data_IF_618832811571
#
_entry.id   IF_618832811571
#
_cell.length_a   1.000
_cell.length_b   1.000
_cell.length_c   1.000
_cell.angle_alpha   90.00
_cell.angle_beta   90.00
_cell.angle_gamma   90.00
#
_symmetry.space_group_name_H-M   'P 1'
#
loop_
_entity.id
_entity.type
_entity.pdbx_description
1 polymer ?
#
# COMPACT_ATOMS: atom_id res chain seq x y z
N UNK A 1 12.46 -5.77 10.60
CA UNK A 1 11.72 -4.95 10.06
C UNK A 1 11.31 -5.05 8.60
N UNK A 2 11.86 -5.84 7.65
CA UNK A 2 11.75 -5.47 6.09
C UNK A 2 10.38 -6.11 5.84
N UNK A 3 9.72 -6.19 6.49
CA UNK A 3 8.18 -6.25 6.11
C UNK A 3 7.42 -5.69 6.01
N UNK A 4 7.77 -4.44 7.20
CA UNK A 4 6.94 -3.79 7.44
C UNK A 4 7.64 -2.33 6.53
N UNK A 5 8.12 -2.28 5.13
CA UNK A 5 8.55 -1.11 4.51
C UNK A 5 7.24 -0.75 3.62
N UNK A 6 6.12 -1.61 2.72
CA UNK A 6 4.85 -1.63 2.36
C UNK A 6 4.11 -1.02 3.18
N UNK A 7 4.27 -0.78 4.52
CA UNK A 7 3.31 -0.17 5.19
C UNK A 7 4.06 1.64 5.30
N UNK A 8 4.81 1.26 5.61
CA UNK A 8 6.04 2.28 5.74
C UNK A 8 5.88 3.64 4.32
N UNK A 9 5.63 2.82 3.58
CA UNK A 9 5.80 3.58 2.21
C UNK A 9 4.16 4.45 2.39
N UNK A 10 2.80 3.85 2.67
CA UNK A 10 1.90 4.58 2.84
C UNK A 10 1.98 5.48 3.39
N UNK A 11 2.73 5.65 4.90
CA UNK A 11 2.85 6.57 5.92
C UNK A 11 3.94 7.78 5.30
N UNK A 12 4.97 7.07 4.51
CA UNK A 12 5.46 8.12 3.34
C UNK A 12 4.95 8.71 2.78
N UNK A 13 3.81 8.44 1.47
CA UNK A 13 3.00 9.12 0.90
C UNK A 13 1.96 10.37 1.60
N UNK A 14 1.91 10.30 3.24
CA UNK A 14 0.89 11.06 3.45
C UNK A 14 1.79 12.26 4.32
N UNK A 15 3.33 11.97 4.25
CA UNK A 15 4.31 13.06 5.22
C UNK A 15 4.48 13.60 4.21
N UNK A 16 5.56 14.72 4.48
CA UNK A 16 6.13 16.12 3.65
C UNK A 16 6.88 15.89 3.29
N UNK A 17 7.35 15.98 2.47
CA UNK A 17 8.81 15.17 1.76
C UNK A 17 9.18 13.96 1.07
N UNK A 18 10.69 13.55 1.00
CA UNK A 18 11.02 12.61 -0.12
C UNK A 18 11.84 11.41 1.39
N UNK A 19 11.12 10.45 1.52
CA UNK A 19 11.12 9.07 2.30
C UNK A 19 11.97 8.28 1.37
N UNK A 20 13.18 8.28 1.83
CA UNK A 20 14.16 6.80 1.00
C UNK A 20 14.54 6.14 1.81
N UNK A 21 13.73 4.75 1.47
CA UNK A 21 13.91 2.53 1.96
C UNK A 21 15.17 1.89 0.99
N UNK A 22 16.36 1.93 1.90
CA UNK A 22 17.39 1.49 1.32
C UNK A 22 17.96 -0.04 1.49
N UNK A 23 19.01 -0.94 0.71
CA UNK A 23 19.13 -1.81 1.26
C UNK A 23 17.82 -2.78 1.57
N UNK A 24 16.97 -2.74 0.45
CA UNK A 24 15.91 -3.33 0.79
C UNK A 24 15.37 -4.42 -0.35
N UNK A 25 16.41 -4.87 -0.87
CA UNK A 25 16.35 -5.60 -1.99
C UNK A 25 15.79 -7.12 -2.00
N UNK A 26 15.49 -7.38 -0.71
CA UNK A 26 14.60 -8.49 -0.12
C UNK A 26 13.40 -8.87 -0.61
N UNK A 27 13.34 -7.03 -0.22
CA UNK A 27 11.72 -7.19 -0.90
C UNK A 27 11.08 -7.42 -2.44
N UNK A 28 11.86 -7.93 -3.04
CA UNK A 28 11.64 -8.04 -4.36
C UNK A 28 11.35 -9.99 -4.42
N UNK A 29 11.95 -10.88 -3.44
CA UNK A 29 11.76 -11.88 -3.40
C UNK A 29 11.11 -12.38 -2.55
N UNK A 30 9.83 -11.94 -1.91
CA UNK A 30 9.22 -12.29 -0.74
C UNK A 30 8.02 -12.79 -2.00
N UNK A 31 6.57 -12.93 -1.55
CA UNK A 31 5.56 -13.19 -1.83
C UNK A 31 5.13 -13.07 -3.38
N UNK A 32 5.53 -11.45 -3.13
CA UNK A 32 5.45 -10.78 -4.60
C UNK A 32 7.16 -10.09 -5.04
N UNK A 33 7.08 -9.44 -5.78
CA UNK A 33 8.20 -8.44 -6.01
C UNK A 33 7.53 -7.56 -5.65
N UNK A 34 7.38 -6.83 -4.11
CA UNK A 34 7.28 -5.96 -3.12
C UNK A 34 7.28 -4.35 -3.22
N UNK A 35 8.57 -4.06 -3.68
CA UNK A 35 8.50 -2.81 -4.31
C UNK A 35 8.29 -2.45 -5.70
N UNK A 36 8.63 -3.03 -6.72
CA UNK A 36 7.77 -3.12 -7.71
C UNK A 36 5.97 -3.10 -8.01
N UNK A 37 5.40 -3.71 -6.59
CA UNK A 37 3.98 -3.80 -6.46
C UNK A 37 3.80 -2.53 -5.61
N UNK A 38 4.40 -2.03 -4.57
CA UNK A 38 3.91 -0.36 -4.28
C UNK A 38 4.26 0.23 -5.03
N UNK A 39 5.39 0.84 -5.63
CA UNK A 39 5.94 1.36 -6.66
C UNK A 39 4.54 1.83 -7.57
N UNK A 40 3.91 1.03 -8.01
CA UNK A 40 2.55 0.84 -9.59
C UNK A 40 1.58 1.34 -8.58
N UNK A 41 0.89 0.78 -7.60
CA UNK A 41 0.37 0.76 -6.98
C UNK A 41 0.02 2.62 -6.61
N UNK A 42 1.43 3.35 -6.15
CA UNK A 42 1.28 4.49 -5.33
C UNK A 42 1.49 5.30 -6.36
N UNK A 43 2.18 4.94 -7.46
CA UNK A 43 1.92 5.81 -8.35
C UNK A 43 0.51 6.17 -9.44
N UNK A 44 -0.23 5.17 -9.40
CA UNK A 44 -1.43 4.79 -10.21
C UNK A 44 -2.35 5.89 -9.31
N UNK A 45 -2.41 6.08 -8.02
CA UNK A 45 -2.86 7.05 -7.07
C UNK A 45 -2.48 8.13 -7.03
N UNK A 46 -1.62 8.41 -7.71
CA UNK A 46 -1.15 10.10 -7.68
C UNK A 46 0.19 10.54 -6.80
N UNK A 47 1.12 9.53 -6.42
CA UNK A 47 2.04 9.33 -5.57
C UNK A 47 3.56 9.19 -6.73
N UNK A 48 3.89 10.24 -6.06
CA UNK A 48 5.81 9.56 -7.04
C UNK A 48 6.61 9.33 -6.24
N UNK A 49 6.98 8.38 -6.85
CA UNK A 49 7.73 7.49 -6.67
C UNK A 49 9.25 7.01 -7.66
N UNK A 50 10.36 6.99 -6.61
CA UNK A 50 11.36 6.51 -7.65
C UNK A 50 12.00 5.27 -7.12
N UNK A 51 12.33 4.46 -7.86
CA UNK A 51 12.93 3.11 -7.40
C UNK A 51 14.31 2.48 -8.26
N UNK A 52 14.77 1.39 -7.84
CA UNK A 52 15.73 1.02 -8.38
C UNK A 52 15.58 -0.89 -7.44
N UNK A 53 16.95 -1.50 -7.73
CA UNK A 53 17.12 -2.71 -7.32
C UNK A 53 16.52 -2.73 -5.86
N UNK A 54 17.65 -2.06 -4.99
CA UNK A 54 17.95 -1.82 -3.66
C UNK A 54 17.44 -1.08 -2.85
N UNK A 55 16.32 0.18 -3.50
CA UNK A 55 15.90 0.85 -2.89
C UNK A 55 14.61 1.57 -3.46
N UNK A 56 13.81 2.29 -3.04
CA UNK A 56 12.71 3.08 -3.54
C UNK A 56 12.86 4.04 -2.81
N UNK A 57 11.78 5.57 -2.98
CA UNK A 57 11.86 6.91 -2.31
C UNK A 57 10.19 7.15 -2.56
N UNK A 58 9.50 7.50 -1.97
CA UNK A 58 8.29 8.14 -1.96
C UNK A 58 8.33 9.44 -1.73
N UNK A 59 7.69 10.18 -2.86
CA UNK A 59 7.84 11.86 -2.46
C UNK A 59 6.03 12.26 -1.57
N UNK A 60 6.02 12.39 -0.54
CA UNK A 60 4.61 12.88 0.19
C UNK A 60 4.55 14.56 0.20
N UNK A 61 3.33 14.69 0.10
CA UNK A 61 2.95 16.05 -0.04
C UNK A 61 2.08 16.31 1.11
N UNK A 62 1.77 15.85 1.78
CA UNK A 62 1.53 15.77 3.26
C UNK A 62 0.11 15.28 3.38
N UNK A 63 -0.57 14.83 4.47
CA UNK A 63 -2.02 14.13 4.77
C UNK A 63 -3.02 15.14 3.94
N UNK A 64 -3.84 13.65 3.59
CA UNK A 64 -5.01 14.28 2.80
C UNK A 64 -4.54 14.54 0.80
N UNK A 65 -3.34 14.46 0.80
CA UNK A 65 -3.10 14.75 -0.86
C UNK A 65 -2.56 14.01 -1.81
N UNK A 66 -2.80 11.98 -1.12
CA UNK A 66 -3.13 11.16 -2.01
C UNK A 66 -4.00 11.25 -2.61
N UNK A 67 -4.15 11.24 -4.58
CA UNK A 67 -5.89 11.15 -5.05
C UNK A 67 -6.33 9.68 -4.66
N UNK A 68 -5.78 9.05 -4.83
CA UNK A 68 -6.91 7.45 -5.27
C UNK A 68 -7.18 7.59 -6.21
N UNK A 69 -8.72 6.95 -5.52
CA UNK A 69 -9.17 6.36 -7.51
C UNK A 69 -9.21 5.43 -8.31
N UNK A 70 -8.07 4.81 -8.07
CA UNK A 70 -7.19 3.43 -8.86
C UNK A 70 -7.91 2.25 -8.01
N UNK A 71 -7.63 1.41 -9.03
CA UNK A 71 -7.71 -0.41 -8.46
C UNK A 71 -6.23 -0.93 -8.98
N UNK A 72 -5.72 -1.27 -7.44
CA UNK A 72 -4.30 -1.64 -7.03
C UNK A 72 -4.19 -3.05 -7.30
N UNK A 73 -2.84 -3.58 -8.13
CA UNK A 73 -2.94 -5.00 -8.20
C UNK A 73 -2.05 -5.54 -6.81
N UNK A 74 -2.52 -6.35 -6.47
CA UNK A 74 -1.84 -7.12 -4.93
C UNK A 74 -1.00 -8.30 -5.22
N UNK A 75 -0.93 -8.64 -6.33
CA UNK A 75 0.11 -10.08 -6.78
C UNK A 75 -0.48 -11.13 -5.70
N UNK A 76 -1.68 -10.97 -5.08
CA UNK A 76 -1.48 -12.56 -3.77
C UNK A 76 -0.86 -12.04 -2.58
N UNK A 77 -0.32 -10.83 -2.59
CA UNK A 77 0.35 -10.79 -1.27
C UNK A 77 -0.34 -9.94 -0.41
N UNK A 78 -0.65 -10.28 0.66
CA UNK A 78 -1.48 -10.24 1.86
C UNK A 78 -0.57 -8.78 2.14
N UNK A 79 0.27 -8.29 2.53
CA UNK A 79 1.20 -7.09 3.30
C UNK A 79 1.26 -6.20 2.07
N UNK A 80 0.65 -6.17 0.37
CA UNK A 80 0.21 -5.35 -0.48
C UNK A 80 -0.69 -4.59 -0.05
N UNK A 81 -1.77 -6.01 -0.34
CA UNK A 81 -3.25 -5.19 -0.48
C UNK A 81 -3.86 -4.74 1.04
N UNK A 82 -2.93 -4.82 2.17
CA UNK A 82 -3.00 -4.45 3.24
C UNK A 82 -3.06 -3.13 3.23
N UNK A 83 -1.83 -2.92 2.97
CA UNK A 83 -0.75 -1.26 2.30
C UNK A 83 -1.95 -0.08 1.76
N UNK A 84 -2.46 -1.30 0.87
CA UNK A 84 -3.36 0.40 -0.15
C UNK A 84 -4.79 0.52 0.26
N UNK A 85 -5.11 -0.88 1.38
CA UNK A 85 -7.06 -0.74 2.25
C UNK A 85 -6.13 0.65 3.02
N UNK A 86 -5.21 0.85 3.87
CA UNK A 86 -4.49 1.71 4.83
C UNK A 86 -4.49 2.75 3.69
N UNK A 87 -3.62 2.76 2.24
CA UNK A 87 -3.73 4.19 1.84
C UNK A 87 -4.99 4.88 2.10
N UNK A 88 -5.78 4.14 1.65
CA UNK A 88 -7.37 4.19 0.97
C UNK A 88 -7.91 4.97 2.57
N UNK A 89 -7.66 5.09 3.07
CA UNK A 89 -8.39 5.39 4.57
C UNK A 89 -8.06 7.25 4.46
N UNK A 90 -7.24 7.33 4.01
CA UNK A 90 -6.28 9.34 3.67
C UNK A 90 -6.79 9.60 2.60
N UNK A 91 -6.64 8.77 1.07
CA UNK A 91 -7.33 9.42 0.16
C UNK A 91 -8.28 10.09 0.01
N UNK A 92 -7.97 11.19 -1.66
CA UNK A 92 -8.88 11.83 -1.61
C UNK A 92 -10.57 11.36 -2.59
N UNK A 93 -9.94 9.84 -3.03
CA UNK A 93 -11.13 9.27 -3.71
C UNK A 93 -10.76 7.80 -3.43
N UNK A 94 -11.68 6.63 -3.12
CA UNK A 94 -11.75 5.30 -2.88
C UNK A 94 -10.58 4.85 -4.02
N UNK A 95 -9.45 3.82 -2.97
CA UNK A 95 -9.07 3.08 -3.53
C UNK A 95 -9.31 1.55 -3.43
N UNK A 96 -9.29 0.94 -4.61
CA UNK A 96 -9.54 -0.44 -4.60
C UNK A 96 -8.68 -1.05 -4.76
N UNK A 97 -8.86 -3.02 -4.05
CA UNK A 97 -7.39 -3.63 -4.44
C UNK A 97 -8.48 -4.88 -5.31
N UNK A 98 -7.71 -5.15 -5.80
CA UNK A 98 -8.36 -7.12 -6.68
C UNK A 98 -8.54 -8.12 -6.16
N UNK A 99 -7.93 -8.58 -4.91
CA UNK A 99 -8.34 -9.67 -4.21
C UNK A 99 -7.41 -9.30 -3.02
N UNK A 100 -8.56 -9.75 -1.72
CA UNK A 100 -8.40 -9.49 -0.45
C UNK A 100 -7.93 -10.96 -0.13
N UNK A 101 -8.40 -12.01 -0.77
CA UNK A 101 -8.44 -13.44 0.23
C UNK A 101 -7.09 -13.55 0.54
N UNK A 102 -5.43 -13.01 0.11
CA UNK A 102 -4.59 -12.93 0.73
C UNK A 102 -5.03 -12.72 2.36
N UNK A 103 -5.45 -11.40 2.61
CA UNK A 103 -5.60 -10.83 3.39
C UNK A 103 -6.31 -12.13 5.06
N UNK A 104 -7.27 -12.40 4.36
CA UNK A 104 -7.75 -13.36 4.87
C UNK A 104 -8.00 -14.34 5.02
N UNK A 105 -5.94 -15.14 4.56
CA UNK A 105 -5.85 -15.85 4.76
C UNK A 105 -4.80 -15.68 6.07
N UNK A 106 -3.45 -14.96 5.69
CA UNK A 106 -2.89 -14.13 6.65
C UNK A 106 -3.58 -13.52 7.85
N UNK A 107 -4.41 -12.59 8.07
CA UNK A 107 -4.96 -11.74 8.95
C UNK A 107 -6.28 -12.02 8.93
N UNK A 108 -7.03 -12.96 9.11
CA UNK A 108 -8.88 -13.18 9.04
C UNK A 108 -9.40 -11.93 9.33
N UNK A 109 -9.07 -11.43 10.40
CA UNK A 109 -9.97 -10.82 11.53
C UNK A 109 -9.77 -8.84 10.83
N UNK A 110 -8.86 -9.03 9.91
CA UNK A 110 -8.14 -7.19 9.76
C UNK A 110 -9.15 -6.65 9.06
N UNK A 111 -10.21 -6.84 8.53
CA UNK A 111 -11.32 -5.54 7.78
C UNK A 111 -11.98 -5.72 8.61
N UNK A 112 -12.90 -6.68 9.63
CA UNK A 112 -14.09 -6.35 11.01
C UNK A 112 -13.05 -5.20 12.17
N UNK A 113 -11.50 -5.53 12.22
CA UNK A 113 -10.86 -5.05 13.30
C UNK A 113 -10.99 -3.52 12.94
N UNK A 114 -10.48 -3.55 11.18
CA UNK A 114 -10.06 -2.14 10.85
C UNK A 114 -11.58 -1.51 11.01
N UNK A 115 -13.18 -1.94 10.58
CA UNK A 115 -14.41 -1.37 10.39
C UNK A 115 -14.51 -0.87 12.14
N UNK A 116 -13.84 -1.48 12.99
CA UNK A 116 -14.61 -1.18 14.21
C UNK A 116 -13.61 -0.05 14.85
N UNK A 117 -12.48 0.23 14.04
CA UNK A 117 -11.91 1.16 14.80
C UNK A 117 -12.11 2.55 13.94
N UNK A 118 -13.30 2.04 13.12
CA UNK A 118 -14.12 3.40 12.17
C UNK A 118 -13.59 3.79 10.60
N UNK A 119 -12.59 2.77 10.29
CA UNK A 119 -12.63 2.48 8.57
C UNK A 119 -13.74 2.04 7.90
N UNK A 120 -13.88 2.82 7.22
CA UNK A 120 -14.70 2.50 5.68
C UNK A 120 -14.07 1.63 4.86
N UNK A 121 -14.61 0.21 4.73
CA UNK A 121 -13.83 -0.68 3.95
C UNK A 121 -15.49 -1.94 3.50
N UNK A 122 -15.22 -1.66 2.17
CA UNK A 122 -16.41 -2.58 2.00
C UNK A 122 -15.85 -3.88 0.92
N UNK A 123 -16.60 -4.64 0.98
CA UNK A 123 -16.28 -6.11 0.30
C UNK A 123 -17.32 -6.34 -0.80
N UNK A 124 -16.76 -6.09 -2.28
CA UNK A 124 -17.61 -6.47 -3.63
C UNK A 124 -17.52 -7.61 -4.20
N UNK A 125 -18.39 -8.52 -4.69
CA UNK A 125 -18.66 -9.81 -5.03
C UNK A 125 -18.70 -8.93 -6.65
N UNK A 126 -17.33 -9.34 -7.51
CA UNK A 126 -17.52 -9.17 -8.74
C UNK A 126 -18.28 -10.27 -9.56
#
# INVERSE_FOLDING_TARGET
MIDEYPILSVVAANASGKTTMRGVKELRVKESDRIDAMAKGLRSNGVSVEESEDWWAVNGNGIGTVKGGSLCQTFLDHRIAMSFLILGLSSQKTIEIDDCSPIKTSFPNFVDLMRDLGANLELRDL
#
